data_IF_572797162759
#
_entry.id   IF_572797162759
#
_cell.length_a   1.000
_cell.length_b   1.000
_cell.length_c   1.000
_cell.angle_alpha   90.00
_cell.angle_beta   90.00
_cell.angle_gamma   90.00
#
_symmetry.space_group_name_H-M   'P 1'
#
loop_
_entity.id
_entity.type
_entity.pdbx_description
1 polymer ?
#
# COMPACT_ATOMS: atom_id res chain seq x y z
N UNK A 1 -12.25 -28.65 -12.50
CA UNK A 1 -11.86 -27.13 -13.16
C UNK A 1 -12.77 -26.22 -12.77
N UNK A 2 -13.60 -26.02 -11.46
CA UNK A 2 -14.16 -24.69 -10.75
C UNK A 2 -13.64 -24.10 -9.88
N UNK A 3 -12.79 -25.71 -8.96
CA UNK A 3 -12.35 -25.17 -7.63
C UNK A 3 -11.08 -24.43 -7.26
N UNK A 4 -10.68 -23.75 -8.40
CA UNK A 4 -9.49 -22.95 -8.41
C UNK A 4 -9.56 -21.71 -8.73
N UNK A 5 -11.08 -21.12 -8.98
CA UNK A 5 -10.87 -19.34 -8.71
C UNK A 5 -11.51 -19.09 -7.20
N UNK A 6 -12.30 -20.04 -6.46
CA UNK A 6 -12.69 -20.04 -5.18
C UNK A 6 -11.35 -19.10 -4.17
N UNK A 7 -10.50 -19.66 -4.24
CA UNK A 7 -9.35 -19.39 -4.03
C UNK A 7 -8.44 -17.94 -3.76
N UNK A 8 -8.95 -17.40 -4.83
CA UNK A 8 -8.22 -16.28 -5.15
C UNK A 8 -8.66 -14.62 -4.95
N UNK A 9 -10.68 -14.90 -4.47
CA UNK A 9 -11.34 -13.91 -4.08
C UNK A 9 -11.26 -14.11 -2.31
N UNK A 10 -10.24 -14.97 -1.92
CA UNK A 10 -10.20 -14.69 -0.36
C UNK A 10 -8.77 -14.12 -0.05
N UNK A 11 -7.86 -13.81 -0.81
CA UNK A 11 -6.29 -13.76 -0.86
C UNK A 11 -6.11 -12.05 -0.78
N UNK A 12 -7.15 -11.41 -1.83
CA UNK A 12 -6.94 -10.32 -1.98
C UNK A 12 -7.63 -9.20 -0.56
N UNK A 13 -8.53 -10.09 -0.73
CA UNK A 13 -9.70 -8.34 0.57
C UNK A 13 -9.21 -8.16 1.78
N UNK A 14 -7.98 -8.27 2.39
CA UNK A 14 -8.36 -8.82 3.74
C UNK A 14 -6.50 -8.49 4.00
N UNK A 15 -5.33 -8.15 3.58
CA UNK A 15 -4.37 -7.51 3.90
C UNK A 15 -3.94 -6.13 4.63
N UNK A 16 -5.22 -5.40 3.42
CA UNK A 16 -5.41 -4.14 3.74
C UNK A 16 -6.67 -3.64 5.13
N UNK A 17 -7.13 -4.27 6.08
CA UNK A 17 -8.17 -4.21 6.94
C UNK A 17 -7.83 -4.76 8.50
N UNK A 18 -6.56 -5.37 8.17
CA UNK A 18 -6.14 -6.29 9.47
C UNK A 18 -5.03 -5.27 10.18
N UNK A 19 -4.00 -5.24 9.82
CA UNK A 19 -2.98 -4.96 10.27
C UNK A 19 -2.91 -3.46 10.47
N UNK A 20 -3.65 -2.34 10.40
CA UNK A 20 -3.94 -0.54 10.53
C UNK A 20 -5.49 -0.48 11.57
N UNK A 21 -6.26 -1.77 11.71
CA UNK A 21 -6.60 -1.91 12.68
C UNK A 21 -6.14 -1.36 14.30
N UNK A 22 -5.11 -0.61 14.35
CA UNK A 22 -4.95 0.06 15.53
C UNK A 22 -6.19 0.22 16.30
N UNK A 23 -6.16 -0.39 17.11
CA UNK A 23 -7.32 0.09 18.32
C UNK A 23 -7.47 1.44 18.47
N UNK A 24 -7.77 2.42 17.98
CA UNK A 24 -8.17 3.61 17.73
C UNK A 24 -8.18 4.24 19.73
N UNK A 25 -6.75 4.26 19.76
CA UNK A 25 -6.36 4.81 21.14
C UNK A 25 -4.84 4.13 21.70
N UNK A 26 -4.65 2.91 21.67
CA UNK A 26 -3.54 2.34 21.81
C UNK A 26 -2.18 2.97 20.81
N UNK A 27 -1.73 4.37 21.78
CA UNK A 27 -0.48 5.05 21.51
C UNK A 27 0.62 4.32 21.87
N UNK A 28 2.06 3.27 21.75
CA UNK A 28 3.39 2.98 22.12
C UNK A 28 4.00 4.24 21.92
N UNK A 29 4.33 4.89 23.49
CA UNK A 29 5.69 6.17 23.03
C UNK A 29 6.59 5.51 22.63
N UNK A 30 7.62 5.77 21.94
CA UNK A 30 8.98 5.50 21.37
C UNK A 30 10.16 6.97 21.24
N UNK A 31 10.98 6.36 21.85
CA UNK A 31 12.23 7.28 21.86
C UNK A 31 13.14 7.00 20.72
N UNK A 32 13.05 7.93 19.53
CA UNK A 32 13.76 8.02 18.57
C UNK A 32 15.15 8.99 18.69
N UNK A 33 15.88 8.86 18.32
CA UNK A 33 17.25 9.81 18.02
C UNK A 33 17.26 10.61 16.61
N UNK A 34 17.16 11.52 16.69
CA UNK A 34 17.15 12.61 15.50
C UNK A 34 18.26 13.43 15.52
N UNK A 35 18.81 14.08 13.98
CA UNK A 35 20.00 15.18 14.73
C UNK A 35 19.37 16.32 15.09
N UNK A 36 20.43 16.80 16.06
CA UNK A 36 19.66 17.86 16.47
C UNK A 36 19.67 19.41 15.86
N UNK A 37 20.34 19.46 14.76
CA UNK A 37 19.40 20.77 13.66
C UNK A 37 18.33 20.26 13.35
N UNK A 38 17.49 18.92 12.86
CA UNK A 38 16.46 18.83 12.54
C UNK A 38 15.36 18.95 13.69
N UNK A 39 15.78 18.46 15.05
CA UNK A 39 15.38 18.84 16.06
C UNK A 39 14.60 20.38 16.31
N UNK A 40 15.23 21.33 16.39
CA UNK A 40 15.27 22.96 16.32
C UNK A 40 14.91 23.04 15.36
N UNK A 41 14.91 22.51 14.06
CA UNK A 41 13.88 22.98 13.13
C UNK A 41 12.27 22.88 13.45
N UNK A 42 12.58 21.54 13.67
CA UNK A 42 11.27 20.94 13.78
C UNK A 42 10.56 21.81 14.92
N UNK A 43 11.08 22.41 15.84
CA UNK A 43 10.63 23.23 16.79
C UNK A 43 9.92 24.57 16.49
N UNK A 44 11.01 25.55 15.72
CA UNK A 44 10.87 26.42 15.17
C UNK A 44 9.40 26.37 14.07
N UNK A 45 9.64 25.68 13.37
CA UNK A 45 8.28 25.13 12.43
C UNK A 45 6.91 24.62 13.42
N UNK A 46 6.74 24.60 14.72
CA UNK A 46 6.12 23.96 15.42
C UNK A 46 5.37 22.57 15.19
N UNK A 47 6.02 21.86 14.19
CA UNK A 47 5.80 20.38 13.69
C UNK A 47 6.01 19.73 14.75
N UNK A 48 3.96 18.57 14.75
CA UNK A 48 3.63 17.66 15.62
C UNK A 48 5.35 16.39 14.83
N UNK A 49 5.99 16.41 15.55
CA UNK A 49 7.27 14.99 15.41
C UNK A 49 6.47 13.73 14.90
N UNK A 50 5.11 13.66 16.17
CA UNK A 50 4.84 12.34 16.41
C UNK A 50 4.11 12.36 14.93
N UNK A 51 3.43 12.85 14.88
CA UNK A 51 2.47 12.75 13.88
C UNK A 51 2.97 12.98 12.18
N UNK A 52 4.15 13.47 11.65
CA UNK A 52 4.93 13.42 11.21
C UNK A 52 5.38 12.09 10.67
N UNK A 53 6.07 12.09 11.78
CA UNK A 53 7.19 10.54 11.60
C UNK A 53 5.72 9.11 11.59
N UNK A 54 4.65 9.28 12.20
CA UNK A 54 3.57 8.03 11.72
C UNK A 54 3.28 8.02 10.04
N UNK A 55 2.87 9.43 9.80
CA UNK A 55 2.60 9.71 8.17
C UNK A 55 3.67 9.10 7.11
N UNK A 56 5.08 9.66 7.82
CA UNK A 56 6.44 9.14 6.84
C UNK A 56 6.55 7.53 7.22
N UNK A 57 6.14 6.98 7.97
CA UNK A 57 6.47 5.67 8.19
C UNK A 57 4.91 4.62 7.44
N UNK A 58 4.20 5.46 7.21
CA UNK A 58 3.00 5.09 6.95
C UNK A 58 3.53 4.99 5.39
N UNK A 59 3.46 5.76 4.52
CA UNK A 59 4.00 6.02 3.70
C UNK A 59 4.77 5.01 3.12
N UNK A 60 6.11 5.07 3.84
CA UNK A 60 7.26 3.89 3.28
C UNK A 60 6.41 2.44 3.56
N UNK A 61 5.76 1.67 4.67
CA UNK A 61 4.60 0.61 4.40
C UNK A 61 4.32 0.24 3.49
N UNK A 62 3.49 1.82 3.04
CA UNK A 62 2.43 1.36 1.68
C UNK A 62 3.40 0.89 0.61
N UNK A 63 4.42 1.68 0.37
CA UNK A 63 5.59 1.75 -0.75
C UNK A 63 6.21 0.19 -0.89
N UNK A 64 6.54 -0.39 0.55
CA UNK A 64 7.14 -1.90 0.36
C UNK A 64 5.99 -2.57 0.41
N UNK A 65 4.61 -2.46 0.53
CA UNK A 65 3.89 -3.47 0.37
C UNK A 65 3.14 -3.67 -1.17
N UNK A 66 3.05 -2.09 -2.04
CA UNK A 66 2.94 -2.09 -3.15
C UNK A 66 4.10 -2.91 -3.95
N UNK A 67 5.25 -2.32 -3.33
CA UNK A 67 6.64 -3.59 -4.15
C UNK A 67 6.67 -4.68 -4.44
N UNK A 68 5.94 -5.12 -2.87
CA UNK A 68 5.84 -6.62 -2.80
C UNK A 68 4.91 -7.29 -3.93
N UNK A 69 3.88 -6.74 -3.38
CA UNK A 69 2.48 -7.29 -4.41
C UNK A 69 2.76 -6.96 -5.90
N UNK A 70 3.19 -6.45 -6.19
CA UNK A 70 3.85 -6.15 -7.77
C UNK A 70 4.65 -7.23 -8.39
N UNK A 71 5.67 -7.89 -7.14
CA UNK A 71 6.62 -8.67 -7.59
C UNK A 71 5.59 -9.81 -7.40
N UNK A 72 4.73 -9.85 -6.59
CA UNK A 72 3.92 -11.35 -6.61
C UNK A 72 3.13 -11.83 -7.44
N UNK A 73 2.80 -10.11 -8.09
CA UNK A 73 1.29 -10.63 -8.94
C UNK A 73 1.79 -10.27 -10.53
N UNK A 74 3.36 -9.96 -10.21
CA UNK A 74 3.73 -9.47 -12.11
C UNK A 74 3.48 -10.77 -13.38
N UNK A 75 3.62 -12.16 -12.61
CA UNK A 75 2.71 -13.25 -13.95
C UNK A 75 1.45 -13.29 -13.66
N UNK A 76 0.64 -12.70 -13.12
CA UNK A 76 -0.87 -12.63 -13.07
C UNK A 76 -1.18 -11.59 -13.90
N UNK A 77 -0.34 -10.59 -13.98
CA UNK A 77 -0.68 -9.25 -14.44
C UNK A 77 0.05 -9.29 -15.72
N UNK A 78 1.07 -10.11 -16.17
CA UNK A 78 1.41 -10.27 -18.05
C UNK A 78 0.53 -11.30 -18.51
N UNK A 79 0.14 -12.48 -17.65
CA UNK A 79 -0.92 -12.90 -18.25
C UNK A 79 -2.30 -12.48 -18.89
N UNK A 80 -2.85 -11.66 -17.78
CA UNK A 80 -4.08 -10.92 -18.15
C UNK A 80 -3.89 -9.82 -19.25
N UNK A 81 -2.20 -8.87 -18.98
CA UNK A 81 -2.35 -8.15 -20.39
C UNK A 81 -2.43 -8.66 -21.97
N UNK A 82 -1.88 -9.69 -21.47
CA UNK A 82 -1.81 -10.82 -22.90
C UNK A 82 -2.60 -11.18 -23.79
N UNK A 83 -3.40 -12.26 -22.24
CA UNK A 83 -4.89 -12.10 -22.95
C UNK A 83 -5.71 -10.94 -23.48
N UNK A 84 -6.05 -9.52 -22.73
CA UNK A 84 -6.21 -8.19 -23.66
C UNK A 84 -5.68 -7.96 -24.74
N UNK A 85 -4.46 -8.26 -24.97
CA UNK A 85 -3.18 -7.72 -26.23
C UNK A 85 -4.20 -9.04 -27.54
N UNK A 86 -4.75 -10.11 -26.92
CA UNK A 86 -5.17 -10.74 -28.41
C UNK A 86 -6.80 -11.33 -28.02
N UNK A 87 -7.95 -10.37 -27.34
CA UNK A 87 -8.65 -10.52 -27.07
C UNK A 87 -9.93 -9.17 -27.40
N UNK A 88 -8.92 -8.33 -27.09
CA UNK A 88 -9.63 -6.57 -27.07
C UNK A 88 -9.56 -6.70 -25.27
N UNK A 89 -10.20 -5.33 -24.85
CA UNK A 89 -9.82 -5.02 -23.18
C UNK A 89 -11.51 -4.91 -23.44
N UNK A 90 -12.06 -5.60 -22.06
CA UNK A 90 -14.10 -5.70 -21.86
C UNK A 90 -14.30 -4.03 -21.95
N UNK A 91 -13.41 -3.16 -21.94
CA UNK A 91 -14.32 -1.54 -21.91
C UNK A 91 -13.74 -1.16 -23.38
N UNK A 92 -13.26 -1.80 -24.43
CA UNK A 92 -12.86 -0.91 -25.25
C UNK A 92 -13.85 -0.33 -26.37
N UNK A 93 -15.53 -0.50 -26.21
CA UNK A 93 -16.41 -0.38 -26.64
C UNK A 93 -16.89 0.97 -25.81
N UNK A 94 -16.23 1.61 -24.70
CA UNK A 94 -16.21 2.75 -24.26
C UNK A 94 -15.25 3.67 -24.43
N UNK A 95 -14.39 3.65 -25.33
CA UNK A 95 -12.91 3.90 -25.45
C UNK A 95 -13.27 4.88 -26.34
N UNK A 96 -14.13 6.36 -26.22
CA UNK A 96 -14.50 7.39 -27.21
C UNK A 96 -13.11 7.98 -27.51
N UNK A 97 -12.80 8.21 -29.03
CA UNK A 97 -11.46 8.86 -29.45
C UNK A 97 -11.89 10.18 -29.56
#
# INVERSE_FOLDING_TARGET
MLVYYATLRQFMRIPMGVLMRTTQGIKKSVNVSLAPEILEEARRLKLNLSAVLTAALQEQFRAHQRAEWLAENKASIEAINQWVDENGSFSDFQRSF
#
